data_IF_965977581386
#
_entry.id   IF_965977581386
#
_cell.length_a   1.000
_cell.length_b   1.000
_cell.length_c   1.000
_cell.angle_alpha   90.00
_cell.angle_beta   90.00
_cell.angle_gamma   90.00
#
_symmetry.space_group_name_H-M   'P 1'
#
loop_
_entity.id
_entity.type
_entity.pdbx_description
1 polymer ?
#
# COMPACT_ATOMS: atom_id res chain seq x y z
N UNK A 1 28.97 -7.31 -17.29
CA UNK A 1 30.97 -7.15 -17.12
C UNK A 1 31.10 -5.84 -16.92
N UNK A 2 31.55 -5.60 -16.42
CA UNK A 2 31.89 -4.06 -16.09
C UNK A 2 33.35 -3.94 -17.02
N UNK A 3 33.05 -2.40 -17.12
CA UNK A 3 34.34 -1.35 -17.51
C UNK A 3 35.74 -2.18 -17.93
N UNK A 4 36.26 -2.66 -18.86
CA UNK A 4 37.30 -3.23 -18.56
C UNK A 4 38.56 -2.45 -18.15
N UNK A 5 38.56 -1.22 -18.15
CA UNK A 5 39.36 -0.15 -17.85
C UNK A 5 39.32 0.11 -15.91
N UNK A 6 38.51 -0.51 -15.69
CA UNK A 6 38.06 -0.61 -13.59
C UNK A 6 38.62 -1.95 -13.18
N UNK A 7 38.28 -3.12 -14.12
CA UNK A 7 39.07 -4.20 -13.85
C UNK A 7 40.96 -3.78 -14.34
N UNK A 8 40.99 -3.07 -14.77
CA UNK A 8 42.26 -3.09 -14.83
C UNK A 8 42.99 -2.19 -14.21
N UNK A 9 42.59 -0.90 -13.38
CA UNK A 9 43.03 -0.66 -12.42
C UNK A 9 43.02 -1.13 -10.71
N UNK A 10 41.94 -2.02 -10.94
CA UNK A 10 41.61 -2.73 -9.45
C UNK A 10 42.83 -4.17 -9.68
N UNK A 11 43.25 -4.40 -10.58
CA UNK A 11 44.53 -5.67 -10.79
C UNK A 11 45.56 -5.32 -10.63
N UNK A 12 45.95 -3.57 -10.85
CA UNK A 12 47.15 -2.96 -10.84
C UNK A 12 47.36 -2.62 -9.57
N UNK A 13 46.03 -2.12 -8.80
CA UNK A 13 45.86 -1.48 -7.65
C UNK A 13 46.44 -2.91 -6.27
N UNK A 14 45.85 -4.07 -6.60
CA UNK A 14 46.45 -5.41 -5.95
C UNK A 14 47.38 -5.77 -6.00
N UNK A 15 48.25 -5.85 -7.22
CA UNK A 15 49.46 -5.97 -7.54
C UNK A 15 49.96 -5.14 -6.95
N UNK A 16 50.55 -3.72 -6.72
CA UNK A 16 51.28 -3.01 -6.03
C UNK A 16 51.28 -3.41 -4.45
N UNK A 17 49.72 -3.02 -4.19
CA UNK A 17 49.85 -3.90 -2.36
C UNK A 17 50.70 -4.60 -2.48
N UNK A 18 50.18 -6.17 -3.26
CA UNK A 18 51.51 -7.18 -2.76
C UNK A 18 52.31 -6.77 -3.28
N UNK A 19 53.19 -5.69 -3.50
CA UNK A 19 54.56 -5.94 -3.83
C UNK A 19 54.84 -6.33 -5.46
N UNK A 20 54.49 -7.05 -6.20
CA UNK A 20 54.53 -7.76 -7.17
C UNK A 20 54.99 -6.94 -8.24
N UNK A 21 55.98 -6.94 -9.15
CA UNK A 21 55.85 -6.75 -10.61
C UNK A 21 55.21 -7.33 -11.56
N UNK A 22 54.69 -7.32 -12.50
CA UNK A 22 53.90 -7.87 -13.66
C UNK A 22 54.30 -9.13 -13.96
N UNK A 23 55.75 -8.93 -13.98
CA UNK A 23 56.33 -10.59 -14.43
C UNK A 23 56.68 -11.29 -13.10
N UNK A 24 56.14 -11.12 -12.12
CA UNK A 24 55.89 -11.57 -10.91
C UNK A 24 54.41 -12.48 -10.88
N UNK A 25 53.32 -11.61 -11.22
CA UNK A 25 51.71 -11.82 -11.22
C UNK A 25 52.08 -12.77 -12.62
N UNK A 26 52.59 -12.75 -13.51
CA UNK A 26 52.62 -13.82 -14.62
C UNK A 26 52.78 -14.84 -14.41
N UNK A 27 51.91 -15.77 -15.16
CA UNK A 27 51.81 -17.05 -15.54
C UNK A 27 51.64 -18.31 -16.73
N UNK A 28 51.50 -19.36 -16.43
CA UNK A 28 51.74 -20.06 -17.78
C UNK A 28 50.20 -19.40 -18.84
N UNK A 29 50.42 -18.94 -20.24
CA UNK A 29 48.92 -18.14 -20.33
C UNK A 29 48.80 -16.91 -20.10
N UNK A 30 49.62 -16.48 -19.30
CA UNK A 30 49.38 -15.15 -19.00
C UNK A 30 50.94 -14.14 -18.80
N UNK A 31 51.27 -13.86 -19.79
CA UNK A 31 53.00 -13.08 -19.85
C UNK A 31 52.47 -11.83 -18.82
N UNK A 32 53.48 -11.26 -18.43
CA UNK A 32 54.26 -10.06 -18.65
C UNK A 32 53.06 -9.07 -19.06
N UNK A 33 53.62 -8.62 -20.45
CA UNK A 33 53.12 -8.33 -21.31
C UNK A 33 51.42 -8.31 -21.74
N UNK A 34 50.88 -9.36 -21.21
CA UNK A 34 49.47 -9.78 -21.21
C UNK A 34 48.73 -9.21 -20.11
N UNK A 35 49.40 -9.29 -18.79
CA UNK A 35 49.16 -8.39 -17.43
C UNK A 35 49.34 -6.87 -17.51
N UNK A 36 49.70 -6.35 -18.03
CA UNK A 36 50.17 -4.92 -18.63
C UNK A 36 48.94 -4.39 -19.39
N UNK A 37 48.93 -5.01 -20.25
CA UNK A 37 47.38 -5.02 -21.26
C UNK A 37 46.40 -4.88 -20.57
N UNK A 38 46.10 -5.76 -19.60
CA UNK A 38 45.03 -5.70 -18.78
C UNK A 38 44.65 -4.52 -17.92
N UNK A 39 45.95 -4.35 -17.15
CA UNK A 39 45.69 -3.54 -16.40
C UNK A 39 45.49 -2.09 -16.90
N UNK A 40 45.86 -1.39 -18.17
CA UNK A 40 45.64 -0.42 -19.25
C UNK A 40 44.39 -0.62 -19.63
N UNK A 41 43.60 -1.73 -19.54
CA UNK A 41 42.27 -1.82 -20.25
C UNK A 41 42.04 -2.22 -21.39
N UNK A 42 43.50 -2.13 -22.24
CA UNK A 42 43.27 -2.66 -23.61
C UNK A 42 42.99 -4.10 -23.63
N UNK A 43 42.48 -4.67 -22.86
CA UNK A 43 42.45 -6.52 -22.89
C UNK A 43 41.47 -6.50 -22.02
N UNK A 44 40.41 -7.68 -22.29
CA UNK A 44 39.01 -8.34 -21.66
C UNK A 44 39.70 -9.31 -21.63
N UNK A 45 40.51 -10.41 -20.42
CA UNK A 45 40.94 -11.11 -19.71
C UNK A 45 39.19 -12.24 -19.50
N UNK A 46 39.97 -13.76 -19.48
CA UNK A 46 39.31 -14.57 -19.93
C UNK A 46 38.54 -14.81 -18.31
N UNK A 47 37.40 -15.68 -17.45
CA UNK A 47 36.78 -15.77 -16.59
C UNK A 47 38.25 -16.48 -16.28
N UNK A 48 38.88 -17.69 -16.59
CA UNK A 48 39.56 -18.40 -16.32
C UNK A 48 41.06 -17.84 -16.20
N UNK A 49 41.63 -16.80 -16.66
CA UNK A 49 42.69 -15.88 -16.22
C UNK A 49 42.60 -15.00 -14.93
N UNK A 50 40.63 -14.62 -14.97
CA UNK A 50 40.64 -14.00 -13.57
C UNK A 50 40.79 -14.64 -12.77
N UNK A 51 40.27 -16.04 -12.38
CA UNK A 51 40.12 -16.90 -11.41
C UNK A 51 41.58 -16.69 -11.06
N UNK A 52 42.27 -17.10 -11.92
CA UNK A 52 44.11 -17.78 -11.54
C UNK A 52 44.75 -16.53 -11.18
N UNK A 53 44.51 -14.85 -11.19
CA UNK A 53 44.89 -13.84 -11.27
C UNK A 53 44.38 -13.82 -9.64
N UNK A 54 43.07 -13.62 -9.18
CA UNK A 54 42.58 -13.24 -8.63
C UNK A 54 43.47 -14.62 -6.85
N UNK A 55 43.37 -15.42 -7.35
CA UNK A 55 43.63 -16.57 -6.45
C UNK A 55 45.63 -16.09 -5.79
N UNK A 56 46.36 -15.69 -7.01
CA UNK A 56 47.63 -15.20 -6.71
C UNK A 56 47.34 -13.83 -6.20
N UNK A 57 46.62 -12.76 -5.96
CA UNK A 57 46.47 -11.91 -5.38
C UNK A 57 45.72 -12.05 -3.97
N UNK A 58 45.42 -13.03 -3.47
CA UNK A 58 44.54 -13.86 -2.66
C UNK A 58 43.14 -13.03 -1.99
N UNK A 59 42.70 -12.35 -3.12
CA UNK A 59 41.54 -11.81 -3.07
C UNK A 59 40.22 -12.91 -4.37
N UNK A 60 38.98 -12.38 -3.98
CA UNK A 60 37.89 -13.24 -4.25
C UNK A 60 38.11 -12.65 -6.24
N UNK A 61 37.39 -13.93 -7.00
CA UNK A 61 37.32 -13.86 -8.32
C UNK A 61 36.13 -12.84 -8.93
N UNK A 62 34.98 -12.24 -7.48
CA UNK A 62 34.11 -11.50 -8.11
C UNK A 62 34.95 -10.41 -7.28
N UNK A 63 35.76 -10.05 -6.22
CA UNK A 63 36.03 -8.35 -6.03
C UNK A 63 36.71 -8.06 -6.83
N UNK A 64 37.57 -8.97 -8.12
CA UNK A 64 38.74 -9.11 -8.80
C UNK A 64 37.91 -8.62 -10.52
N UNK A 65 36.62 -8.71 -10.42
CA UNK A 65 35.58 -8.74 -11.39
C UNK A 65 34.85 -7.06 -10.98
N UNK A 66 34.32 -7.27 -9.80
CA UNK A 66 33.24 -6.22 -9.32
C UNK A 66 33.82 -4.80 -8.80
N UNK A 67 34.51 -5.27 -8.21
CA UNK A 67 35.26 -4.21 -6.40
C UNK A 67 34.64 -4.57 -5.71
N UNK A 68 33.92 -5.72 -5.06
CA UNK A 68 33.05 -6.05 -4.21
C UNK A 68 33.10 -7.38 -3.74
N UNK A 69 33.74 -7.60 -2.88
CA UNK A 69 33.72 -8.50 -1.90
C UNK A 69 32.57 -9.18 -1.56
N UNK A 70 31.90 -10.43 -1.91
CA UNK A 70 30.81 -11.19 -1.00
C UNK A 70 29.30 -10.65 -1.09
N UNK A 71 29.09 -9.77 -2.10
CA UNK A 71 27.99 -9.04 -1.97
C UNK A 71 27.19 -10.67 -2.93
N UNK A 72 27.33 -11.26 -3.82
CA UNK A 72 26.95 -12.24 -4.59
C UNK A 72 26.34 -12.83 -3.24
N UNK A 73 26.97 -13.15 -2.56
CA UNK A 73 26.09 -14.35 -1.08
C UNK A 73 24.98 -13.33 -0.89
N UNK A 74 24.83 -11.91 -0.59
CA UNK A 74 24.05 -11.19 0.08
C UNK A 74 22.62 -10.77 -1.04
N UNK A 75 22.91 -11.34 -2.62
CA UNK A 75 21.90 -10.90 -3.16
C UNK A 75 20.98 -12.54 -3.11
N UNK A 76 21.82 -13.68 -2.55
CA UNK A 76 21.40 -15.01 -2.79
C UNK A 76 20.29 -14.52 -0.96
N UNK A 77 20.93 -14.14 -0.29
CA UNK A 77 20.19 -13.42 1.28
C UNK A 77 18.85 -12.95 1.51
N UNK A 78 19.14 -12.01 0.05
CA UNK A 78 18.10 -10.65 -0.04
C UNK A 78 16.84 -11.62 -1.05
N UNK A 79 17.51 -12.72 -1.81
CA UNK A 79 16.33 -13.58 -2.24
C UNK A 79 14.99 -14.41 -1.71
N UNK A 80 16.20 -15.29 -0.67
CA UNK A 80 15.66 -15.85 0.86
C UNK A 80 14.50 -15.32 0.85
N UNK A 81 15.21 -13.45 2.08
CA UNK A 81 14.67 -13.02 2.78
C UNK A 81 13.15 -12.58 1.89
N UNK A 82 13.11 -12.34 0.57
CA UNK A 82 12.23 -11.85 -0.16
C UNK A 82 10.79 -13.48 -0.22
N UNK A 83 11.49 -14.35 -0.51
CA UNK A 83 10.64 -15.89 -0.27
C UNK A 83 9.78 -15.78 1.25
N UNK A 84 10.62 -15.62 2.27
CA UNK A 84 10.30 -15.68 3.71
C UNK A 84 9.12 -14.76 3.75
N UNK A 85 9.24 -13.29 3.21
CA UNK A 85 8.36 -12.21 3.16
C UNK A 85 6.76 -12.39 2.60
N UNK A 86 7.41 -13.72 1.59
CA UNK A 86 5.77 -13.48 0.83
C UNK A 86 5.29 -14.92 1.34
N UNK A 87 5.50 -15.82 1.81
CA UNK A 87 5.24 -17.01 3.06
C UNK A 87 4.61 -16.65 3.97
N UNK A 88 4.84 -15.25 4.33
CA UNK A 88 4.38 -14.93 5.69
C UNK A 88 5.25 -14.87 6.84
N UNK A 89 6.41 -15.13 6.52
CA UNK A 89 7.52 -16.07 7.83
C UNK A 89 8.36 -14.83 8.15
N UNK A 90 7.64 -13.23 8.16
CA UNK A 90 7.92 -12.05 8.85
C UNK A 90 9.32 -12.30 9.92
N UNK A 91 9.58 -12.88 10.99
CA UNK A 91 10.45 -12.82 11.79
C UNK A 91 11.73 -13.31 10.63
N UNK A 92 11.79 -14.15 10.09
CA UNK A 92 13.40 -14.82 9.16
C UNK A 92 13.08 -14.05 8.16
N UNK A 93 12.59 -13.39 7.47
CA UNK A 93 12.45 -12.00 6.68
C UNK A 93 13.35 -10.71 7.05
N UNK A 94 13.37 -10.37 8.53
CA UNK A 94 13.57 -9.59 8.91
C UNK A 94 14.94 -9.50 9.54
N UNK A 95 15.07 -10.84 9.99
CA UNK A 95 16.83 -11.35 10.28
C UNK A 95 17.67 -11.81 9.18
N UNK A 96 17.00 -11.74 8.30
CA UNK A 96 17.97 -11.88 6.73
C UNK A 96 17.97 -11.07 6.24
N UNK A 97 17.30 -9.71 5.36
CA UNK A 97 17.27 -8.16 5.87
C UNK A 97 18.18 -7.81 6.64
N UNK A 98 18.13 -7.76 7.81
CA UNK A 98 18.22 -7.03 9.09
C UNK A 98 20.81 -7.47 8.90
N UNK A 99 20.80 -8.59 8.45
CA UNK A 99 21.70 -9.02 8.09
C UNK A 99 22.74 -8.46 6.93
N UNK A 100 22.04 -8.73 6.08
CA UNK A 100 22.32 -7.81 4.49
C UNK A 100 22.23 -6.67 5.25
N UNK A 101 21.41 -5.66 5.67
CA UNK A 101 21.83 -4.36 5.73
C UNK A 101 23.59 -4.19 6.60
N UNK A 102 23.42 -5.27 8.13
CA UNK A 102 24.63 -4.91 8.22
C UNK A 102 25.57 -5.15 8.33
N UNK A 103 25.80 -6.22 7.18
CA UNK A 103 27.36 -6.71 6.78
C UNK A 103 27.31 -6.68 5.60
N UNK A 104 26.39 -6.78 4.43
CA UNK A 104 27.08 -6.13 3.17
C UNK A 104 27.61 -4.73 2.90
N UNK A 105 28.41 -4.86 1.84
CA UNK A 105 29.31 -3.48 1.91
C UNK A 105 28.59 -2.82 0.46
N UNK A 106 27.52 -3.59 0.00
CA UNK A 106 26.96 -2.36 -1.46
C UNK A 106 26.38 -1.90 -1.13
N UNK A 107 26.23 -0.68 -1.35
CA UNK A 107 24.90 0.41 -1.12
C UNK A 107 23.65 -0.67 -2.15
N UNK A 108 23.59 -0.89 -3.03
CA UNK A 108 22.39 -1.53 -3.68
C UNK A 108 21.76 -2.63 -2.70
N UNK A 109 22.63 -3.58 -2.27
CA UNK A 109 22.49 -4.55 -1.16
C UNK A 109 21.37 -4.39 -0.21
N UNK A 110 22.40 -2.97 0.86
CA UNK A 110 21.47 -2.13 2.09
C UNK A 110 20.31 -1.41 1.24
N UNK A 111 20.74 -0.71 -0.04
CA UNK A 111 18.79 -0.40 -0.60
C UNK A 111 18.12 -1.40 -0.35
N UNK A 112 17.81 -2.38 -1.17
CA UNK A 112 17.42 -3.67 -1.09
C UNK A 112 17.08 -3.75 0.06
N UNK A 113 17.83 -4.42 1.25
CA UNK A 113 17.44 -4.57 2.28
C UNK A 113 16.47 -3.69 3.14
N UNK A 114 17.15 -2.45 3.02
CA UNK A 114 15.96 -1.36 4.04
C UNK A 114 14.48 -1.55 3.17
N UNK A 115 14.46 -1.67 1.34
CA UNK A 115 12.89 -1.89 0.71
C UNK A 115 12.81 -3.31 1.44
N UNK A 116 12.77 -4.04 2.19
CA UNK A 116 12.47 -5.49 2.42
C UNK A 116 11.86 -5.18 4.03
N UNK A 117 12.89 -4.16 4.68
CA UNK A 117 12.33 -4.27 5.81
C UNK A 117 11.17 -2.98 5.90
N UNK A 118 11.22 -1.91 5.06
CA UNK A 118 10.07 -0.76 5.08
C UNK A 118 8.76 -1.58 4.66
N UNK A 119 8.69 -2.79 3.53
CA UNK A 119 7.54 -3.95 3.30
C UNK A 119 7.30 -4.48 4.46
N UNK A 120 7.96 -5.34 5.39
CA UNK A 120 7.93 -5.22 6.84
C UNK A 120 6.97 -4.17 8.01
N UNK A 121 7.46 -3.28 7.50
CA UNK A 121 7.07 -2.46 8.29
C UNK A 121 6.11 -2.21 8.21
N UNK A 122 5.67 -2.11 6.86
CA UNK A 122 4.09 -2.02 5.97
C UNK A 122 2.93 -2.76 6.69
N UNK A 123 3.38 -4.28 6.56
CA UNK A 123 2.82 -5.68 6.42
C UNK A 123 2.36 -5.78 8.15
N UNK A 124 3.10 -5.21 9.41
CA UNK A 124 2.54 -4.77 10.41
C UNK A 124 2.12 -3.86 10.91
N UNK A 125 1.56 -2.84 9.99
CA UNK A 125 1.12 -1.54 10.13
C UNK A 125 2.23 -0.78 11.27
N UNK A 126 3.00 -0.43 10.49
CA UNK A 126 4.24 0.10 11.19
C UNK A 126 4.45 1.34 10.05
N UNK A 127 3.26 2.39 10.05
CA UNK A 127 3.71 3.08 8.44
C UNK A 127 4.64 3.89 8.40
N UNK A 128 4.94 4.91 9.82
CA UNK A 128 5.88 5.60 9.99
C UNK A 128 7.30 4.95 9.60
N UNK A 129 7.88 3.80 10.54
CA UNK A 129 8.92 3.06 10.37
C UNK A 129 8.84 2.64 9.00
N UNK A 130 8.04 2.17 7.78
CA UNK A 130 7.50 2.14 6.82
C UNK A 130 8.78 3.25 5.80
N UNK A 131 8.08 3.94 5.74
CA UNK A 131 8.18 5.73 5.76
C UNK A 131 9.83 6.34 5.49
N UNK A 132 9.98 5.99 7.11
CA UNK A 132 11.75 6.14 6.99
C UNK A 132 12.46 5.21 6.43
N UNK A 133 12.02 3.86 6.33
CA UNK A 133 13.16 3.07 5.60
C UNK A 133 13.03 2.79 4.46
N UNK A 134 11.98 3.18 3.54
CA UNK A 134 11.68 3.24 2.13
C UNK A 134 12.72 4.51 1.63
N UNK A 135 12.11 5.93 2.29
CA UNK A 135 12.76 6.63 1.97
C UNK A 135 14.47 6.98 2.09
N UNK A 136 14.81 5.98 3.34
CA UNK A 136 16.11 5.51 3.16
C UNK A 136 16.78 4.69 2.03
N UNK A 137 16.15 3.96 1.42
CA UNK A 137 16.38 2.76 0.61
C UNK A 137 16.65 4.03 -0.67
N UNK A 138 15.61 4.73 -1.08
CA UNK A 138 15.95 5.63 -2.11
C UNK A 138 16.86 6.64 -1.86
N UNK A 139 16.98 7.16 -0.95
CA UNK A 139 18.24 8.25 -1.00
C UNK A 139 19.41 7.46 -0.85
N UNK A 140 19.99 6.15 -0.32
CA UNK A 140 20.88 5.25 -0.90
C UNK A 140 21.33 5.24 -1.73
N UNK A 141 20.99 5.44 -3.07
CA UNK A 141 20.65 4.93 -4.16
C UNK A 141 21.04 6.07 -4.49
N UNK A 142 20.06 6.74 -4.70
CA UNK A 142 19.44 7.97 -5.42
C UNK A 142 18.87 7.52 -6.97
N UNK A 143 18.00 6.51 -6.69
CA UNK A 143 16.80 6.06 -7.54
C UNK A 143 15.62 6.52 -7.67
N UNK A 144 15.09 6.72 -9.04
CA UNK A 144 13.92 7.00 -8.75
C UNK A 144 12.63 6.21 -8.54
N UNK A 145 11.34 6.27 -7.57
CA UNK A 145 10.48 5.63 -7.14
C UNK A 145 9.91 5.11 -7.93
N UNK A 146 9.52 5.76 -9.11
CA UNK A 146 9.05 4.96 -10.67
C UNK A 146 9.77 3.81 -11.25
N UNK A 147 10.78 3.38 -10.92
CA UNK A 147 11.66 2.28 -11.18
C UNK A 147 12.19 1.07 -10.29
N UNK A 148 11.53 1.47 -9.42
CA UNK A 148 10.91 0.94 -8.05
C UNK A 148 9.76 0.44 -7.66
N UNK A 149 8.58 -0.06 -8.57
CA UNK A 149 7.39 0.14 -7.85
C UNK A 149 6.76 -0.35 -6.88
N UNK A 150 7.21 -1.34 -6.06
CA UNK A 150 6.84 -1.86 -5.12
C UNK A 150 7.10 -1.15 -4.49
N UNK A 151 8.38 -0.75 -3.83
CA UNK A 151 8.80 0.84 -3.10
C UNK A 151 8.07 1.51 -3.11
N UNK A 152 7.49 1.99 -4.43
CA UNK A 152 6.75 3.79 -4.66
C UNK A 152 5.23 2.91 -3.96
N UNK A 153 4.77 1.63 -4.51
CA UNK A 153 3.44 1.64 -3.76
C UNK A 153 3.34 1.54 -2.60
N UNK A 154 4.13 0.91 -1.82
CA UNK A 154 4.53 1.06 -0.23
C UNK A 154 4.89 2.17 0.88
N UNK A 155 5.45 3.01 -0.37
CA UNK A 155 5.54 4.58 0.63
C UNK A 155 4.28 4.90 0.24
N UNK A 156 3.95 4.97 -0.49
CA UNK A 156 2.70 6.07 -0.86
C UNK A 156 1.37 5.61 -0.08
N UNK A 157 1.37 4.18 -0.16
CA UNK A 157 0.15 3.99 1.16
C UNK A 157 0.09 4.46 2.42
N UNK A 158 1.90 4.34 2.83
CA UNK A 158 2.04 4.32 4.04
C UNK A 158 1.48 5.46 4.47
N UNK A 159 2.22 6.50 3.44
CA UNK A 159 1.68 8.14 3.72
C UNK A 159 0.36 8.24 3.72
N UNK A 160 -0.15 7.63 2.66
CA UNK A 160 -1.98 7.86 2.66
C UNK A 160 -2.74 7.17 4.18
N UNK A 161 -1.78 6.32 4.61
CA UNK A 161 -2.31 5.88 5.89
C UNK A 161 -1.95 6.55 7.43
N UNK A 162 -1.25 7.56 6.99
CA UNK A 162 -1.19 8.80 7.99
C UNK A 162 -1.61 10.01 7.48
N UNK A 163 -3.28 10.00 6.62
CA UNK A 163 -3.93 11.01 6.57
C UNK A 163 -2.40 12.05 5.71
N UNK A 164 -1.08 11.72 5.32
CA UNK A 164 -0.49 12.36 4.47
C UNK A 164 -0.47 12.17 2.97
N UNK A 165 -1.94 12.74 2.65
CA UNK A 165 -2.45 12.24 0.99
C UNK A 165 -1.25 13.40 0.19
N UNK A 166 -0.94 14.81 0.07
CA UNK A 166 -0.40 15.51 -0.73
C UNK A 166 1.05 14.87 -0.75
N UNK A 167 2.00 13.94 -0.38
CA UNK A 167 2.93 13.65 -0.48
C UNK A 167 2.90 12.28 -1.29
N UNK A 168 1.80 11.53 -0.86
CA UNK A 168 1.20 10.24 -1.58
C UNK A 168 0.98 10.59 -3.50
N UNK A 169 0.21 11.81 -3.02
CA UNK A 169 -0.73 12.49 -4.54
C UNK A 169 1.10 12.99 -5.06
N UNK A 170 2.04 13.46 -4.86
CA UNK A 170 3.25 13.64 -5.67
C UNK A 170 3.99 12.96 -6.20
N UNK A 171 3.96 11.66 -5.26
CA UNK A 171 4.57 10.49 -5.37
C UNK A 171 4.59 9.46 -7.07
N UNK A 172 2.81 9.43 -6.62
CA UNK A 172 2.32 8.13 -7.69
C UNK A 172 1.91 9.46 -9.29
N UNK A 173 1.90 10.68 -8.99
CA UNK A 173 1.81 11.52 -9.77
C UNK A 173 3.51 11.53 -10.58
N UNK A 174 4.22 11.79 -10.07
CA UNK A 174 6.08 11.77 -10.30
C UNK A 174 6.07 9.94 -11.46
N UNK A 175 5.11 8.90 -10.63
CA UNK A 175 5.47 7.43 -11.31
C UNK A 175 4.91 7.59 -12.20
N UNK A 176 3.76 8.41 -12.57
CA UNK A 176 2.67 8.01 -13.94
C UNK A 176 3.77 8.87 -15.03
N UNK A 177 3.99 10.07 -14.62
CA UNK A 177 4.95 11.37 -15.44
C UNK A 177 6.25 10.17 -15.86
N UNK A 178 6.58 9.31 -15.14
CA UNK A 178 8.06 8.74 -15.72
C UNK A 178 7.74 7.55 -16.78
N UNK A 179 6.69 6.56 -16.32
CA UNK A 179 6.08 5.94 -17.18
C UNK A 179 5.48 6.37 -18.47
N UNK A 180 5.02 7.66 -18.87
CA UNK A 180 4.74 8.47 -20.16
C UNK A 180 3.50 7.70 -20.88
N UNK A 181 3.62 7.89 -22.27
CA UNK A 181 2.42 7.34 -23.34
C UNK A 181 2.92 5.69 -23.27
N UNK A 182 3.96 5.65 -23.57
CA UNK A 182 4.54 4.07 -24.28
C UNK A 182 5.22 3.43 -23.04
N UNK A 183 4.85 3.75 -21.79
CA UNK A 183 5.24 2.87 -20.97
C UNK A 183 4.41 1.46 -20.03
N UNK A 184 4.70 0.55 -19.19
CA UNK A 184 3.75 -0.87 -18.98
C UNK A 184 2.45 -0.23 -18.62
N UNK A 185 1.34 -0.86 -19.48
CA UNK A 185 0.26 -0.79 -19.04
C UNK A 185 -0.66 -0.98 -17.40
N UNK A 186 0.69 -2.23 -16.93
CA UNK A 186 -0.36 -3.08 -15.58
C UNK A 186 0.66 -1.74 -14.81
N UNK A 187 1.77 -1.06 -14.74
CA UNK A 187 2.08 -0.27 -13.97
C UNK A 187 1.33 0.61 -13.83
N UNK A 188 1.26 1.29 -15.24
CA UNK A 188 0.30 2.61 -15.31
C UNK A 188 -1.18 2.31 -14.31
N UNK A 189 -1.79 1.55 -14.64
CA UNK A 189 -2.95 1.41 -14.12
C UNK A 189 -2.73 1.36 -12.68
N UNK A 190 -1.58 0.22 -12.06
CA UNK A 190 -0.95 0.08 -10.41
C UNK A 190 -1.37 1.97 -10.30
N UNK A 191 -0.46 2.56 -10.70
CA UNK A 191 0.19 4.29 -9.97
C UNK A 191 -1.07 4.74 -10.39
N UNK A 192 -1.98 4.92 -11.32
CA UNK A 192 -3.50 5.70 -11.67
C UNK A 192 -4.40 4.89 -10.68
N UNK A 193 -4.70 3.91 -10.62
CA UNK A 193 -5.02 3.49 -9.04
C UNK A 193 -5.01 4.44 -7.63
N UNK A 194 -4.05 4.04 -7.30
CA UNK A 194 -3.67 4.54 -6.25
C UNK A 194 -3.54 5.98 -6.06
N UNK A 195 -3.38 6.84 -7.17
CA UNK A 195 -3.25 8.18 -7.54
C UNK A 195 -4.81 8.01 -6.99
N UNK A 196 -5.79 7.82 -7.72
CA UNK A 196 -7.24 7.83 -7.71
C UNK A 196 -8.12 8.09 -6.25
N UNK A 197 -7.62 6.45 -5.49
CA UNK A 197 -7.23 6.97 -3.79
C UNK A 197 -7.15 8.18 -3.35
N UNK A 198 -6.45 8.29 -3.51
CA UNK A 198 -5.49 9.80 -2.37
C UNK A 198 -6.48 10.83 -2.99
N UNK A 199 -6.71 11.36 -4.22
CA UNK A 199 -7.65 12.12 -4.40
C UNK A 199 -8.62 12.24 -4.44
N UNK A 200 -9.33 10.81 -4.29
CA UNK A 200 -10.50 10.47 -3.59
C UNK A 200 -10.69 10.43 -2.64
N UNK A 201 -9.59 10.44 -1.49
CA UNK A 201 -9.59 10.75 0.06
C UNK A 201 -9.47 11.74 0.26
N UNK A 202 -8.89 12.44 -0.68
CA UNK A 202 -8.67 14.08 -0.46
C UNK A 202 -10.24 14.98 -0.82
N UNK A 203 -11.29 14.24 -1.46
CA UNK A 203 -12.09 15.04 -1.86
C UNK A 203 -12.15 15.75 -3.37
N UNK A 204 -11.01 15.60 -4.19
CA UNK A 204 -10.89 15.17 -5.23
C UNK A 204 -11.59 15.09 -6.19
N UNK A 205 -12.64 14.34 -6.27
CA UNK A 205 -13.68 13.66 -7.23
C UNK A 205 -13.33 13.59 -8.77
N UNK A 206 -13.28 14.90 -9.05
CA UNK A 206 -12.88 15.28 -10.46
C UNK A 206 -12.22 14.69 -10.95
N UNK A 207 -10.75 14.84 -10.45
CA UNK A 207 -9.86 14.56 -10.95
C UNK A 207 -9.10 13.06 -10.90
N UNK A 208 -9.50 12.67 -9.63
CA UNK A 208 -9.71 10.89 -9.51
C UNK A 208 -10.64 10.23 -10.68
N UNK A 209 -11.65 10.87 -10.91
CA UNK A 209 -12.56 10.68 -12.07
C UNK A 209 -11.61 10.38 -13.69
N UNK A 210 -11.05 11.71 -13.80
CA UNK A 210 -9.66 12.02 -15.37
C UNK A 210 -9.08 10.67 -14.88
N UNK A 211 -8.03 10.45 -13.68
CA UNK A 211 -7.04 9.59 -13.59
C UNK A 211 -7.81 7.82 -14.02
N UNK A 212 -9.25 7.75 -13.16
CA UNK A 212 -9.16 6.54 -13.66
C UNK A 212 -9.94 5.85 -14.67
N UNK A 213 -10.21 7.02 -15.54
CA UNK A 213 -10.92 6.74 -16.75
C UNK A 213 -9.69 6.96 -17.48
N UNK A 214 -8.45 7.69 -17.66
CA UNK A 214 -7.36 7.32 -18.63
C UNK A 214 -6.99 5.82 -18.03
N UNK A 215 -6.93 5.08 -16.56
CA UNK A 215 -6.16 4.34 -16.51
C UNK A 215 -7.42 2.94 -17.14
N UNK A 216 -8.52 3.36 -17.01
CA UNK A 216 -9.58 2.24 -17.76
C UNK A 216 -8.92 2.31 -19.19
N UNK A 217 -8.77 3.41 -20.01
CA UNK A 217 -8.32 3.32 -21.58
C UNK A 217 -6.94 2.25 -21.54
N UNK A 218 -5.82 2.76 -21.05
CA UNK A 218 -4.80 2.19 -21.03
C UNK A 218 -4.58 0.71 -20.57
N UNK A 219 -5.71 0.34 -19.39
CA UNK A 219 -5.68 -0.71 -19.12
C UNK A 219 -6.43 -1.98 -19.91
N UNK A 220 -6.96 -1.39 -21.27
CA UNK A 220 -8.16 -2.09 -22.13
C UNK A 220 -7.43 -3.47 -22.89
N UNK A 221 -6.52 -3.26 -22.83
CA UNK A 221 -5.56 -4.41 -23.29
C UNK A 221 -4.92 -5.55 -22.46
N UNK A 222 -5.04 -5.40 -20.85
CA UNK A 222 -4.30 -5.86 -19.56
C UNK A 222 -5.67 -6.91 -19.44
N UNK A 223 -4.94 -8.45 -19.64
CA UNK A 223 -5.59 -9.76 -19.54
C UNK A 223 -5.21 -10.11 -17.93
N UNK A 224 -4.60 -9.64 -17.29
CA UNK A 224 -4.20 -9.80 -15.99
C UNK A 224 -5.51 -9.21 -14.84
N UNK A 225 -5.58 -10.90 -14.35
CA UNK A 225 -7.18 -10.91 -13.61
C UNK A 225 -7.13 -10.02 -12.29
N UNK A 226 -5.90 -9.88 -11.57
CA UNK A 226 -5.33 -8.71 -10.97
C UNK A 226 -5.07 -7.50 -11.15
N UNK A 227 -4.66 -6.69 -12.57
CA UNK A 227 -4.70 -5.57 -12.31
C UNK A 227 -6.26 -4.96 -12.77
N UNK A 228 -6.89 -5.81 -13.48
CA UNK A 228 -8.45 -5.68 -14.41
C UNK A 228 -9.09 -5.54 -12.55
N UNK A 229 -9.21 -6.17 -11.65
CA UNK A 229 -10.08 -6.32 -10.82
C UNK A 229 -9.50 -5.28 -9.92
N UNK A 230 -8.55 -4.51 -9.63
CA UNK A 230 -7.94 -3.44 -8.83
C UNK A 230 -8.92 -2.17 -10.11
N UNK A 231 -8.64 -2.06 -11.06
CA UNK A 231 -9.03 -1.10 -11.98
C UNK A 231 -10.73 -1.26 -11.73
N UNK A 232 -11.43 -2.05 -12.21
CA UNK A 232 -12.42 -2.50 -11.52
C UNK A 232 -13.29 -1.59 -10.36
N UNK A 233 -12.58 -2.07 -9.46
CA UNK A 233 -12.47 -1.55 -7.71
C UNK A 233 -12.31 -0.49 -7.85
N UNK A 234 -11.35 0.15 -8.67
CA UNK A 234 -11.28 1.94 -8.02
C UNK A 234 -12.16 2.69 -9.18
N UNK A 235 -12.68 2.30 -10.19
CA UNK A 235 -14.39 2.77 -10.30
C UNK A 235 -15.12 2.56 -9.15
N UNK A 236 -15.26 1.45 -8.85
CA UNK A 236 -16.58 0.89 -8.04
C UNK A 236 -16.23 2.31 -6.86
N UNK A 237 -14.99 2.02 -6.62
CA UNK A 237 -15.30 2.92 -5.24
C UNK A 237 -15.23 4.47 -5.06
N UNK A 238 -14.63 4.84 -6.85
CA UNK A 238 -14.89 6.33 -6.80
C UNK A 238 -16.41 6.57 -6.95
N UNK A 239 -17.36 5.77 -7.49
CA UNK A 239 -18.62 5.88 -7.73
C UNK A 239 -19.77 5.76 -6.66
N UNK A 240 -19.32 5.32 -5.60
CA UNK A 240 -19.87 5.02 -3.90
C UNK A 240 -19.33 6.59 -3.77
N UNK A 241 -18.16 7.11 -3.34
CA UNK A 241 -17.76 8.63 -3.05
C UNK A 241 -18.84 9.48 -3.57
N UNK A 242 -19.17 9.17 -4.84
CA UNK A 242 -19.61 10.11 -5.66
C UNK A 242 -21.50 10.27 -5.62
N UNK A 243 -21.57 8.92 -4.62
CA UNK A 243 -22.93 8.58 -4.76
C UNK A 243 -23.56 7.80 -5.60
N UNK A 244 -23.04 7.75 -6.37
CA UNK A 244 -23.53 6.64 -7.76
C UNK A 244 -23.73 5.06 -7.25
N UNK A 245 -24.36 4.49 -6.43
CA UNK A 245 -24.31 3.49 -6.23
C UNK A 245 -25.20 2.33 -6.86
N UNK A 246 -25.85 2.55 -7.13
CA UNK A 246 -26.17 1.78 -8.75
C UNK A 246 -24.99 0.89 -9.50
N UNK A 247 -24.23 2.16 -10.25
CA UNK A 247 -23.38 2.40 -10.61
C UNK A 247 -21.94 1.52 -10.74
N UNK A 248 -21.83 1.69 -9.21
CA UNK A 248 -20.94 1.17 -8.57
C UNK A 248 -21.18 -0.36 -8.21
N UNK A 249 -21.92 -0.79 -8.11
CA UNK A 249 -22.28 -2.03 -7.72
C UNK A 249 -22.40 -3.32 -8.93
N UNK A 250 -22.46 -2.23 -10.10
CA UNK A 250 -22.12 -3.46 -11.91
C UNK A 250 -20.62 -3.63 -11.78
N UNK A 251 -19.92 -2.37 -11.27
CA UNK A 251 -18.28 -2.54 -11.34
C UNK A 251 -17.56 -3.34 -10.32
N UNK A 252 -18.54 -3.39 -8.86
CA UNK A 252 -18.23 -4.42 -7.53
C UNK A 252 -18.78 -5.84 -8.16
N UNK A 253 -19.32 -5.90 -8.45
CA UNK A 253 -19.78 -7.37 -9.24
C UNK A 253 -19.07 -7.78 -10.43
N UNK A 254 -18.51 -7.13 -11.01
CA UNK A 254 -17.32 -7.50 -12.31
C UNK A 254 -16.15 -7.61 -11.21
N UNK A 255 -15.66 -6.77 -10.44
CA UNK A 255 -14.51 -7.33 -9.83
C UNK A 255 -14.69 -8.56 -8.94
N UNK A 256 -15.94 -8.61 -8.18
CA UNK A 256 -16.11 -10.70 -7.72
C UNK A 256 -15.65 -10.92 -8.51
N UNK A 257 -16.42 -11.46 -9.86
CA UNK A 257 -16.48 -12.33 -11.04
C UNK A 257 -15.18 -12.54 -11.68
N UNK A 258 -14.21 -11.46 -11.67
CA UNK A 258 -12.91 -11.69 -11.95
C UNK A 258 -11.92 -12.26 -10.85
N UNK A 259 -12.01 -11.92 -10.16
CA UNK A 259 -11.30 -12.17 -8.67
C UNK A 259 -11.93 -14.12 -8.69
N UNK A 260 -12.64 -14.05 -8.37
CA UNK A 260 -13.50 -15.87 -8.78
C UNK A 260 -12.38 -16.70 -9.72
N UNK A 261 -11.65 -16.06 -10.35
CA UNK A 261 -10.82 -16.94 -11.32
C UNK A 261 -9.48 -16.73 -10.69
N UNK A 262 -9.02 -16.19 -9.84
CA UNK A 262 -7.72 -16.01 -9.08
C UNK A 262 -7.16 -16.71 -7.99
N UNK A 263 -8.54 -17.49 -7.15
CA UNK A 263 -8.62 -18.52 -6.27
C UNK A 263 -7.90 -17.45 -5.00
N UNK A 264 -7.98 -15.69 -4.91
CA UNK A 264 -6.86 -15.54 -4.05
C UNK A 264 -8.55 -15.25 -3.16
N UNK A 265 -8.56 -15.95 -1.75
CA UNK A 265 -10.02 -15.71 -0.70
C UNK A 265 -9.74 -14.49 -0.12
N UNK A 266 -8.16 -14.02 -0.21
CA UNK A 266 -8.07 -12.76 0.69
C UNK A 266 -8.60 -11.23 -0.53
N UNK A 267 -8.33 -11.89 -1.40
CA UNK A 267 -8.85 -10.43 -2.26
C UNK A 267 -10.43 -10.53 -2.87
N UNK A 268 -10.97 -11.91 -2.73
CA UNK A 268 -12.38 -12.32 -2.58
C UNK A 268 -13.63 -12.01 -1.34
N UNK A 269 -12.64 -11.76 -0.30
CA UNK A 269 -12.99 -11.59 0.90
C UNK A 269 -13.66 -10.30 1.18
N UNK A 270 -12.87 -9.12 0.87
CA UNK A 270 -12.64 -7.71 0.39
C UNK A 270 -13.45 -6.88 -0.72
N UNK A 271 -13.88 -7.92 -1.95
CA UNK A 271 -14.81 -7.51 -3.02
C UNK A 271 -16.08 -7.90 -2.23
N UNK A 272 -16.38 -9.28 -1.77
CA UNK A 272 -17.52 -8.60 -0.82
C UNK A 272 -17.97 -8.18 0.42
N UNK A 273 -16.78 -7.14 1.35
CA UNK A 273 -17.23 -6.41 2.17
C UNK A 273 -17.34 -5.33 1.17
N UNK A 274 -16.89 -4.88 0.09
CA UNK A 274 -17.20 -3.76 -0.71
C UNK A 274 -18.37 -3.95 -1.47
N UNK A 275 -19.30 -5.02 -1.57
CA UNK A 275 -20.62 -4.96 -2.12
C UNK A 275 -21.82 -5.14 -1.17
N UNK A 276 -21.39 -5.85 -0.10
CA UNK A 276 -21.77 -5.58 0.76
C UNK A 276 -22.21 -4.15 1.41
N UNK A 277 -21.24 -2.87 1.39
CA UNK A 277 -21.52 -1.63 1.55
C UNK A 277 -22.24 -1.05 0.39
N UNK A 278 -22.44 -1.33 -0.55
CA UNK A 278 -22.97 -1.05 -2.02
C UNK A 278 -24.40 -1.18 -1.44
N UNK A 279 -24.70 -2.76 -1.08
CA UNK A 279 -25.83 -3.41 -1.05
C UNK A 279 -26.74 -2.24 0.03
N UNK A 280 -25.85 -2.11 1.55
CA UNK A 280 -26.98 -1.11 2.20
C UNK A 280 -26.74 -0.03 1.99
N UNK A 281 -25.72 0.57 0.87
CA UNK A 281 -26.66 2.28 0.59
C UNK A 281 -27.24 2.01 -0.26
N UNK A 282 -27.48 1.03 -1.09
CA UNK A 282 -28.59 0.60 -2.17
C UNK A 282 -30.34 0.49 -1.14
N UNK A 283 -30.37 0.10 0.24
CA UNK A 283 -31.04 0.01 1.27
C UNK A 283 -31.90 -1.74 0.87
N UNK A 284 -30.29 -2.48 0.58
CA UNK A 284 -31.24 -4.26 0.36
C UNK A 284 -29.96 -4.98 1.41
N UNK A 285 -30.23 -4.97 2.69
CA UNK A 285 -29.45 -5.74 4.01
C UNK A 285 -30.08 -7.06 3.60
N UNK A 286 -31.08 -7.48 3.19
CA UNK A 286 -30.83 -9.11 3.15
C UNK A 286 -29.94 -9.33 2.09
N UNK A 287 -29.09 -9.03 0.95
CA UNK A 287 -28.27 -9.30 0.25
C UNK A 287 -26.91 -8.40 0.60
N UNK A 288 -26.69 -7.49 1.83
CA UNK A 288 -25.70 -7.82 2.20
C UNK A 288 -25.44 -8.54 3.06
N UNK A 289 -26.44 -9.13 3.72
CA UNK A 289 -26.41 -10.14 4.81
C UNK A 289 -25.91 -11.31 4.16
N UNK A 290 -26.55 -11.57 2.55
CA UNK A 290 -25.82 -12.88 2.62
C UNK A 290 -24.47 -12.81 1.88
N UNK A 291 -24.10 -11.71 1.04
CA UNK A 291 -22.55 -11.78 0.23
C UNK A 291 -21.67 -11.29 1.89
N UNK A 292 -22.20 -11.28 2.92
CA UNK A 292 -21.09 -11.14 3.64
C UNK A 292 -21.24 -12.45 4.79
N UNK A 293 -21.86 -13.28 4.64
CA UNK A 293 -22.01 -14.57 5.15
C UNK A 293 -21.21 -14.99 4.49
N UNK A 294 -20.91 -15.27 2.68
CA UNK A 294 -20.72 -15.80 1.59
C UNK A 294 -19.17 -15.59 2.04
N UNK A 295 -18.48 -14.20 2.12
CA UNK A 295 -17.28 -13.60 2.30
C UNK A 295 -16.35 -14.04 3.11
N UNK A 296 -17.15 -14.44 4.86
CA UNK A 296 -16.22 -14.02 5.47
C UNK A 296 -15.44 -15.68 6.04
N UNK A 297 -16.06 -16.51 5.71
CA UNK A 297 -14.73 -17.84 5.48
C UNK A 297 -13.65 -17.46 4.88
N UNK A 298 -13.65 -16.47 3.95
CA UNK A 298 -12.40 -15.96 3.02
C UNK A 298 -11.31 -15.00 3.54
N UNK A 299 -12.02 -14.16 4.41
CA UNK A 299 -11.30 -13.30 5.07
C UNK A 299 -11.16 -13.44 6.40
N UNK A 300 -11.39 -14.12 7.23
CA UNK A 300 -12.06 -14.60 8.45
C UNK A 300 -9.68 -15.03 9.35
N UNK A 301 -9.43 -15.53 8.22
CA UNK A 301 -7.92 -15.88 9.10
C UNK A 301 -6.83 -15.73 8.28
N UNK A 302 -7.32 -14.46 7.45
CA UNK A 302 -5.53 -13.68 6.46
C UNK A 302 -5.63 -12.55 7.04
N UNK A 303 -7.18 -11.75 7.23
CA UNK A 303 -7.03 -10.40 7.42
C UNK A 303 -6.82 -9.93 8.64
N UNK A 304 -6.10 -8.38 9.09
CA UNK A 304 -5.29 -7.95 9.92
C UNK A 304 -7.10 -7.78 10.93
N UNK A 305 -6.90 -7.46 11.90
CA UNK A 305 -7.78 -7.23 13.26
C UNK A 305 -8.48 -5.85 12.90
N UNK A 306 -8.09 -4.73 11.94
CA UNK A 306 -8.63 -3.71 11.43
C UNK A 306 -9.33 -4.12 10.50
N UNK A 307 -9.55 -4.99 9.57
CA UNK A 307 -10.17 -5.37 8.21
C UNK A 307 -11.24 -5.83 8.64
N UNK A 308 -10.81 -7.12 9.77
CA UNK A 308 -12.05 -7.81 10.59
C UNK A 308 -13.09 -6.74 11.23
N UNK A 309 -12.37 -5.57 11.39
CA UNK A 309 -13.49 -4.77 12.33
C UNK A 309 -14.14 -4.02 11.25
N UNK A 310 -13.99 -3.41 10.05
CA UNK A 310 -14.40 -3.45 9.17
C UNK A 310 -15.33 -4.11 8.22
N UNK A 311 -14.88 -5.22 8.37
CA UNK A 311 -16.00 -6.50 7.81
C UNK A 311 -17.18 -6.13 8.50
N UNK A 312 -17.07 -6.35 9.93
CA UNK A 312 -18.23 -6.72 10.90
C UNK A 312 -18.71 -5.45 11.34
N UNK A 313 -18.37 -3.99 10.93
CA UNK A 313 -19.07 -3.10 10.80
C UNK A 313 -20.30 -3.08 9.73
N UNK A 314 -19.99 -3.47 8.93
CA UNK A 314 -20.79 -4.01 7.29
C UNK A 314 -22.18 -4.93 8.28
N UNK A 315 -21.59 -5.85 8.67
CA UNK A 315 -22.24 -6.88 9.46
C UNK A 315 -23.36 -6.00 10.19
N UNK A 316 -22.77 -5.31 11.19
CA UNK A 316 -23.72 -4.65 12.35
C UNK A 316 -24.85 -3.58 11.68
N UNK A 317 -24.16 -3.12 10.44
CA UNK A 317 -25.25 -2.24 9.55
C UNK A 317 -26.14 -2.86 8.60
N UNK A 318 -25.68 -4.10 8.38
CA UNK A 318 -26.96 -5.19 7.94
C UNK A 318 -27.95 -6.05 8.93
N UNK A 319 -27.54 -6.13 10.32
CA UNK A 319 -28.11 -6.52 11.06
C UNK A 319 -29.24 -5.79 11.59
N UNK A 320 -28.51 -4.21 12.43
CA UNK A 320 -29.32 -2.87 12.23
C UNK A 320 -31.00 -2.89 11.05
N UNK A 321 -30.38 -2.79 10.11
CA UNK A 321 -31.32 -2.80 8.86
C UNK A 321 -32.22 -3.77 8.44
N UNK A 322 -31.75 -5.10 9.23
CA UNK A 322 -32.62 -5.97 9.11
C UNK A 322 -33.57 -5.72 10.12
N UNK A 323 -33.78 -5.04 11.24
CA UNK A 323 -34.27 -5.27 12.42
C UNK A 323 -33.55 -6.13 14.12
N UNK A 324 -32.51 -6.52 13.53
CA UNK A 324 -32.06 -7.25 14.57
C UNK A 324 -31.51 -6.30 15.43
N UNK A 325 -31.66 -5.24 16.08
CA UNK A 325 -30.92 -3.78 16.72
C UNK A 325 -30.71 -4.18 18.18
N UNK A 326 -30.48 -5.28 19.10
CA UNK A 326 -29.82 -5.79 19.97
C UNK A 326 -28.58 -6.41 19.10
N UNK A 327 -28.54 -7.58 18.74
CA UNK A 327 -27.58 -8.04 17.89
C UNK A 327 -26.57 -7.28 17.49
N UNK A 328 -26.95 -6.01 16.43
CA UNK A 328 -26.37 -5.38 16.34
C UNK A 328 -25.31 -4.31 17.12
N UNK A 329 -25.95 -3.78 18.31
CA UNK A 329 -25.84 -3.26 19.18
C UNK A 329 -24.41 -4.13 19.90
N UNK A 330 -24.58 -5.17 20.31
CA UNK A 330 -23.48 -6.21 20.45
C UNK A 330 -22.16 -6.58 20.20
N UNK A 331 -22.79 -6.48 18.71
CA UNK A 331 -21.07 -6.55 17.48
C UNK A 331 -21.03 -5.24 17.54
N UNK A 332 -21.41 -4.05 17.61
CA UNK A 332 -20.60 -2.68 17.60
C UNK A 332 -20.25 -2.35 18.32
N UNK A 333 -20.86 -2.71 19.89
CA UNK A 333 -20.23 -2.31 20.76
C UNK A 333 -18.66 -3.47 20.99
N UNK A 334 -18.85 -4.85 20.51
CA UNK A 334 -17.75 -5.35 20.64
C UNK A 334 -16.50 -4.63 19.44
N UNK A 335 -16.78 -4.55 18.57
CA UNK A 335 -16.08 -3.91 17.37
C UNK A 335 -15.24 -2.34 17.99
N UNK A 336 -16.31 -1.58 18.72
CA UNK A 336 -15.77 -0.79 19.20
C UNK A 336 -14.07 -0.73 20.67
N UNK A 337 -14.87 -1.79 21.56
CA UNK A 337 -13.90 -2.43 22.41
C UNK A 337 -12.19 -2.88 22.06
N UNK A 338 -12.04 -2.98 20.16
CA UNK A 338 -11.15 -3.46 20.03
C UNK A 338 -10.31 -2.62 18.92
N UNK A 339 -11.33 -1.36 18.64
CA UNK A 339 -10.39 -0.55 17.74
C UNK A 339 -9.38 0.15 18.83
N UNK A 340 -9.77 0.38 19.98
CA UNK A 340 -8.98 0.90 20.69
C UNK A 340 -8.92 2.61 20.69
N UNK A 341 -7.76 3.42 21.02
CA UNK A 341 -7.29 4.98 20.70
C UNK A 341 -6.63 5.44 19.90
N UNK A 342 -6.19 4.21 19.27
CA UNK A 342 -5.00 4.52 17.67
C UNK A 342 -6.22 4.91 16.64
N UNK A 343 -7.31 4.12 16.58
CA UNK A 343 -8.19 4.09 15.21
C UNK A 343 -9.28 5.34 15.51
N UNK A 344 -9.18 6.47 15.82
CA UNK A 344 -10.42 7.54 16.29
C UNK A 344 -11.40 7.47 14.97
N UNK A 345 -10.93 7.55 13.50
CA UNK A 345 -11.67 7.87 12.73
C UNK A 345 -12.96 6.57 12.59
N UNK A 346 -12.32 4.97 13.00
CA UNK A 346 -13.02 3.86 12.56
C UNK A 346 -14.02 3.81 13.89
N UNK A 347 -13.19 3.94 15.10
CA UNK A 347 -14.57 4.44 16.59
C UNK A 347 -15.19 5.47 16.18
N UNK A 348 -15.44 6.48 15.71
CA UNK A 348 -16.48 7.55 15.47
C UNK A 348 -17.21 7.03 14.37
N UNK A 349 -17.05 6.26 13.22
CA UNK A 349 -17.69 5.70 12.79
C UNK A 349 -18.80 4.47 13.51
N UNK A 350 -18.07 3.79 14.34
CA UNK A 350 -18.97 2.57 15.16
C UNK A 350 -19.83 3.76 16.50
N UNK A 351 -19.13 4.53 16.46
CA UNK A 351 -20.22 5.64 17.55
C UNK A 351 -21.69 5.57 16.27
N UNK A 352 -21.54 6.47 15.73
CA UNK A 352 -22.13 6.81 14.41
C UNK A 352 -23.29 5.57 14.48
N UNK A 353 -22.70 4.46 13.76
CA UNK A 353 -23.17 3.10 13.88
C UNK A 353 -24.54 2.84 15.10
N UNK A 354 -23.82 3.20 16.22
CA UNK A 354 -24.27 2.53 17.61
C UNK A 354 -25.50 3.49 18.04
N UNK A 355 -25.57 4.85 17.79
CA UNK A 355 -26.37 5.88 17.47
C UNK A 355 -27.74 5.46 16.64
N UNK A 356 -27.32 4.98 15.50
CA UNK A 356 -28.23 4.84 14.39
C UNK A 356 -29.39 3.39 15.35
N UNK A 357 -28.08 2.26 15.50
CA UNK A 357 -28.83 0.98 16.49
C UNK A 357 -30.20 1.50 17.56
N UNK A 358 -29.84 2.47 18.31
CA UNK A 358 -30.33 2.87 19.70
C UNK A 358 -31.27 3.54 19.52
N UNK A 359 -31.48 4.73 18.32
CA UNK A 359 -32.71 5.28 17.87
C UNK A 359 -33.07 4.49 17.36
N UNK A 360 -33.07 3.79 16.77
CA UNK A 360 -34.24 2.57 16.23
C UNK A 360 -34.81 1.49 17.34
N UNK A 361 -33.91 1.68 18.45
CA UNK A 361 -34.29 0.79 19.63
C UNK A 361 -35.31 1.66 20.56
N UNK A 362 -35.27 3.02 20.64
CA UNK A 362 -36.27 3.95 20.90
C UNK A 362 -35.74 5.06 22.10
N UNK A 363 -34.37 4.35 22.08
CA UNK A 363 -33.28 5.09 23.31
C UNK A 363 -32.82 6.48 22.35
N UNK A 364 -33.46 7.48 22.22
CA UNK A 364 -33.08 8.85 21.67
C UNK A 364 -32.11 9.65 22.37
N UNK A 365 -31.74 9.36 23.53
CA UNK A 365 -30.97 10.04 24.48
C UNK A 365 -29.74 9.49 24.18
N UNK A 366 -29.73 8.05 24.56
CA UNK A 366 -28.35 7.53 24.25
C UNK A 366 -27.67 7.70 22.82
N UNK A 367 -28.61 7.70 22.17
CA UNK A 367 -28.41 7.77 20.64
C UNK A 367 -27.31 8.83 19.94
N UNK A 368 -28.22 10.54 20.83
CA UNK A 368 -27.62 11.58 20.87
C UNK A 368 -26.65 11.33 21.14
N UNK A 369 -26.03 11.11 22.71
CA UNK A 369 -24.60 10.96 23.26
C UNK A 369 -23.76 10.47 22.24
N UNK A 370 -24.16 9.27 21.36
CA UNK A 370 -23.16 8.30 20.87
C UNK A 370 -23.03 9.25 19.29
N UNK A 371 -23.88 9.82 18.80
CA UNK A 371 -23.34 10.78 17.49
C UNK A 371 -22.95 11.94 18.02
N UNK A 372 -22.85 12.64 19.23
CA UNK A 372 -22.00 13.29 19.70
C UNK A 372 -20.42 13.17 19.84
N UNK A 373 -20.38 11.48 20.38
CA UNK A 373 -19.06 11.00 20.10
C UNK A 373 -18.46 10.69 19.24
N UNK A 374 -19.35 10.60 18.30
CA UNK A 374 -18.83 9.92 16.75
C UNK A 374 -18.28 10.85 16.39
N UNK A 375 -19.45 12.24 16.32
CA UNK A 375 -18.84 13.48 15.65
C UNK A 375 -17.44 14.40 16.12
N UNK A 376 -17.07 14.41 17.42
CA UNK A 376 -15.96 14.71 18.20
C UNK A 376 -15.15 13.85 17.68
N UNK A 377 -14.97 12.35 17.79
CA UNK A 377 -13.83 11.87 17.18
C UNK A 377 -13.54 12.00 15.44
N UNK A 378 -14.56 12.44 14.84
CA UNK A 378 -14.48 12.60 13.52
C UNK A 378 -13.64 14.19 12.86
N UNK A 379 -14.16 15.16 13.87
CA UNK A 379 -14.13 16.12 13.17
C UNK A 379 -12.73 16.60 13.24
N UNK A 380 -11.80 16.11 14.06
CA UNK A 380 -9.90 16.68 14.14
C UNK A 380 -9.98 15.96 12.66
N UNK A 381 -10.22 15.05 12.24
CA UNK A 381 -9.77 14.16 10.99
C UNK A 381 -10.83 14.81 9.62
N UNK A 382 -11.04 15.93 9.72
CA UNK A 382 -11.63 16.99 8.64
C UNK A 382 -13.29 16.04 7.44
N UNK A 383 -12.75 16.19 6.54
CA UNK A 383 -14.08 16.12 5.65
C UNK A 383 -14.81 14.83 4.86
N UNK A 384 -14.79 13.79 5.75
CA UNK A 384 -14.80 12.44 5.75
C UNK A 384 -16.37 12.31 5.59
N UNK A 385 -17.04 11.64 4.51
CA UNK A 385 -18.73 11.43 4.57
C UNK A 385 -19.11 11.10 5.89
N UNK A 386 -18.42 10.43 6.21
CA UNK A 386 -19.11 10.04 8.00
C UNK A 386 -19.12 10.82 8.79
N UNK A 387 -18.79 11.42 8.42
CA UNK A 387 -18.95 13.20 9.42
C UNK A 387 -19.61 13.92 9.07
N UNK A 388 -19.90 14.14 7.72
CA UNK A 388 -21.17 14.45 7.29
C UNK A 388 -22.77 13.96 7.39
N UNK A 389 -22.53 12.22 7.92
CA UNK A 389 -23.50 11.98 7.83
C UNK A 389 -24.20 11.76 9.77
N UNK A 390 -22.81 11.83 10.44
CA UNK A 390 -22.94 12.35 12.10
C UNK A 390 -23.33 13.91 12.03
N UNK A 391 -22.58 14.78 11.35
CA UNK A 391 -23.85 16.33 11.87
C UNK A 391 -25.32 16.37 11.40
N UNK A 392 -25.50 15.37 10.28
CA UNK A 392 -27.44 15.45 10.04
C UNK A 392 -27.64 14.28 10.66
N UNK A 393 -27.42 13.67 11.72
CA UNK A 393 -28.13 12.71 12.37
C UNK A 393 -28.36 13.31 13.80
N UNK A 394 -27.47 13.96 14.17
CA UNK A 394 -26.93 14.49 15.16
C UNK A 394 -28.07 16.08 14.95
N UNK A 395 -28.17 16.38 13.87
CA UNK A 395 -28.82 17.73 13.89
C UNK A 395 -30.76 17.60 13.56
N UNK A 396 -30.67 15.97 13.32
CA UNK A 396 -32.09 15.41 13.38
C UNK A 396 -32.06 14.92 14.62
N UNK A 397 -31.41 14.54 15.26
CA UNK A 397 -31.78 14.20 16.77
C UNK A 397 -32.11 15.70 17.62
N UNK A 398 -31.01 16.70 17.31
CA UNK A 398 -31.36 17.99 18.31
C UNK A 398 -32.45 18.64 18.06
N UNK A 399 -33.13 18.40 16.26
CA UNK A 399 -34.25 18.83 16.58
C UNK A 399 -35.86 18.29 16.68
N UNK A 400 -35.41 16.76 16.89
CA UNK A 400 -36.70 16.31 17.28
C UNK A 400 -36.79 16.91 18.96
N UNK A 401 -35.71 16.80 19.53
CA UNK A 401 -35.84 17.44 21.01
C UNK A 401 -36.40 19.00 21.73
N UNK A 402 -36.29 20.19 20.08
CA UNK A 402 -36.71 20.95 19.97
C UNK A 402 -35.66 22.25 20.26
N UNK A 403 -34.64 21.39 20.40
CA UNK A 403 -33.28 22.29 20.53
C UNK A 403 -32.73 22.83 19.10
N UNK A 404 -33.65 23.52 18.54
CA UNK A 404 -33.57 24.28 17.16
C UNK A 404 -32.46 24.55 16.61
N UNK A 405 -31.96 25.66 17.47
CA UNK A 405 -30.65 26.22 17.39
C UNK A 405 -29.59 26.15 17.14
N UNK A 406 -28.82 24.70 18.03
CA UNK A 406 -27.98 24.11 17.87
C UNK A 406 -28.35 22.73 16.91
N UNK A 407 -29.61 22.62 16.75
CA UNK A 407 -29.44 21.81 15.29
C UNK A 407 -29.09 22.42 13.78
N UNK A 408 -29.03 23.68 14.24
CA UNK A 408 -28.39 24.88 13.25
C UNK A 408 -27.37 24.93 12.91
N UNK A 409 -26.48 25.24 13.86
CA UNK A 409 -25.41 25.28 14.29
C UNK A 409 -24.57 24.18 13.71
N UNK A 410 -25.30 22.81 14.18
CA UNK A 410 -24.60 21.52 13.75
C UNK A 410 -24.84 21.60 12.02
N UNK A 411 -25.98 22.05 11.11
CA UNK A 411 -26.11 22.02 9.89
C UNK A 411 -24.81 23.05 9.42
N UNK A 412 -24.73 24.25 9.81
CA UNK A 412 -24.08 25.23 9.41
C UNK A 412 -22.35 24.81 9.43
N UNK A 413 -22.12 23.79 10.35
CA UNK A 413 -20.53 23.13 10.26
C UNK A 413 -20.78 22.01 9.28
N UNK A 414 -21.76 21.27 9.24
CA UNK A 414 -21.78 20.31 7.90
C UNK A 414 -21.71 21.31 6.25
N UNK A 415 -22.40 22.23 6.27
CA UNK A 415 -22.19 23.18 5.03
C UNK A 415 -20.81 23.99 5.15
N UNK A 416 -20.36 24.11 5.83
CA UNK A 416 -18.91 24.28 5.93
C UNK A 416 -17.65 23.05 5.71
N UNK A 417 -18.14 22.03 5.75
CA UNK A 417 -17.33 20.85 5.55
C UNK A 417 -17.82 20.08 3.91
N UNK A 418 -19.05 19.96 3.42
CA UNK A 418 -19.29 20.57 2.22
C UNK A 418 -18.41 21.94 1.25
N UNK A 419 -18.59 22.98 1.63
CA UNK A 419 -18.29 23.83 0.82
C UNK A 419 -16.82 23.45 0.66
N UNK A 420 -15.59 23.47 1.56
CA UNK A 420 -14.36 23.11 1.68
C UNK A 420 -14.53 22.01 0.71
N UNK A 421 -15.10 20.82 0.85
CA UNK A 421 -15.05 19.62 0.22
C UNK A 421 -14.90 19.63 -1.32
N UNK A 422 -15.37 21.03 -2.24
CA UNK A 422 -15.93 20.85 -3.01
C UNK A 422 -17.46 20.24 -3.54
N UNK A 423 -18.07 20.01 -2.72
CA UNK A 423 -19.38 19.30 -3.13
C UNK A 423 -20.38 19.76 -2.70
N UNK A 424 -21.51 19.98 -3.38
CA UNK A 424 -22.84 20.29 -3.17
C UNK A 424 -23.54 18.25 -2.88
N UNK A 425 -23.61 18.02 -1.98
CA UNK A 425 -24.23 16.71 -1.85
C UNK A 425 -25.94 16.96 -1.36
N UNK A 426 -26.93 17.27 -2.75
CA UNK A 426 -28.13 17.21 -2.08
C UNK A 426 -28.46 16.31 -1.81
#
# INVERSE_FOLDING_TARGET
>A
MEDPAALGRRLQELRKRAGLSQGELAFDGCSAGYVSRIEAGDRVPSLHLVRELADRLGVSEEYLLTGSEGDGVWCAVLVDAEIALRLGEGAEAHDLYGKALGEATSVEVKSEALEGLGHLAAQRGEPRQAIELLERALALTGAEPADRPRLAEALGRAYASLEELAPAIALFRRCLKRLGSDGDAIQYVRFACLLGYALSDLGQFDEAELVVAGALERGRGVTDPYTRSRLLWSQSRLLIEQGKSELAERYAKKTLETLRATEDSYALGHAHQSLAHIYLDLGRPAEAQRILDEGWPLIESAATPLELAHYRIEEARSLAALGQGPRAAELAMTILDRLGAALPVDAGRVHLLLGEIFEGLGEPGRARELYESGVRLLEPHGKTRYLLSGYRRLAASLKRDGRTEQALEVLERALHVQDSAGRVLL
#
